data_IF_642791256166
#
_entry.id   IF_642791256166
#
_cell.length_a   1.000
_cell.length_b   1.000
_cell.length_c   1.000
_cell.angle_alpha   90.00
_cell.angle_beta   90.00
_cell.angle_gamma   90.00
#
_symmetry.space_group_name_H-M   'P 1'
#
loop_
_entity.id
_entity.type
_entity.pdbx_description
1 polymer ?
#
# COMPACT_ATOMS: atom_id res chain seq x y z
N UNK A 1 13.07 -10.67 22.42
CA UNK A 1 14.59 -10.84 23.40
C UNK A 1 15.61 -9.83 22.27
N UNK A 2 15.44 -9.65 21.04
CA UNK A 2 17.16 -8.79 20.60
C UNK A 2 16.46 -7.33 21.33
N UNK A 3 15.50 -6.87 20.88
CA UNK A 3 14.95 -5.27 21.77
C UNK A 3 15.18 -4.94 23.08
N UNK A 4 15.67 -5.94 24.06
CA UNK A 4 16.07 -5.72 25.24
C UNK A 4 17.44 -5.93 25.68
N UNK A 5 18.14 -7.00 24.04
CA UNK A 5 19.74 -6.65 24.35
C UNK A 5 19.90 -5.30 24.20
N UNK A 6 19.69 -4.55 23.15
CA UNK A 6 20.12 -3.67 22.26
C UNK A 6 19.50 -2.21 23.25
N UNK A 7 19.07 -2.54 23.85
CA UNK A 7 18.37 -1.45 25.01
C UNK A 7 17.10 -0.30 24.27
N UNK A 8 16.18 -1.34 23.50
CA UNK A 8 15.15 -1.01 22.79
C UNK A 8 14.14 -1.14 23.09
N UNK A 9 13.14 -0.78 24.50
CA UNK A 9 12.31 -1.51 25.33
C UNK A 9 11.45 -0.82 24.60
N UNK A 10 11.45 0.21 23.87
CA UNK A 10 9.48 0.63 23.36
C UNK A 10 9.57 0.19 22.13
N UNK A 11 10.44 -0.80 21.28
CA UNK A 11 9.98 -1.24 20.41
C UNK A 11 8.84 -1.80 19.70
N UNK A 12 8.34 -2.11 20.98
CA UNK A 12 7.16 -3.31 20.79
C UNK A 12 6.74 -3.25 21.43
N UNK A 13 5.22 -3.13 21.51
CA UNK A 13 3.97 -3.30 22.94
C UNK A 13 3.34 -4.12 21.79
N UNK A 14 2.93 -4.98 23.21
CA UNK A 14 2.15 -6.62 22.99
C UNK A 14 0.71 -6.96 22.75
N UNK A 15 0.09 -5.40 22.92
CA UNK A 15 -1.02 -5.15 22.74
C UNK A 15 -1.18 -4.79 21.31
N UNK A 16 -0.19 -3.69 20.69
CA UNK A 16 0.04 -3.12 19.45
C UNK A 16 -0.22 -4.39 18.30
N UNK A 17 0.89 -5.43 18.58
CA UNK A 17 1.57 -6.33 17.89
C UNK A 17 0.39 -7.40 18.03
N UNK A 18 -0.58 -7.26 18.95
CA UNK A 18 -1.55 -8.99 19.00
C UNK A 18 -2.86 -7.80 17.91
N UNK A 19 -2.88 -6.70 18.20
CA UNK A 19 -3.86 -6.03 17.31
C UNK A 19 -3.45 -6.09 15.73
N UNK A 20 -1.91 -6.03 15.23
CA UNK A 20 -1.73 -5.83 14.03
C UNK A 20 -1.68 -7.74 13.54
N UNK A 21 -1.19 -8.48 14.58
CA UNK A 21 -0.98 -10.13 14.68
C UNK A 21 -2.68 -10.20 13.92
N UNK A 22 -3.85 -9.51 14.32
CA UNK A 22 -5.10 -9.73 14.12
C UNK A 22 -6.02 -9.96 12.99
N UNK A 23 -5.17 -8.32 12.77
CA UNK A 23 -5.70 -7.28 11.32
C UNK A 23 -4.84 -8.44 9.97
N UNK A 24 -3.73 -8.79 10.05
CA UNK A 24 -3.15 -9.64 9.42
C UNK A 24 -3.51 -11.12 9.18
N UNK A 25 -3.52 -11.59 10.23
CA UNK A 25 -4.73 -13.13 10.08
C UNK A 25 -5.98 -12.21 9.22
N UNK A 26 -7.11 -11.74 9.89
CA UNK A 26 -8.07 -10.89 9.22
C UNK A 26 -8.02 -10.45 7.50
N UNK A 27 -6.46 -9.89 7.08
CA UNK A 27 -6.36 -10.21 6.03
C UNK A 27 -6.27 -11.37 4.93
N UNK A 28 -5.74 -12.29 5.64
CA UNK A 28 -5.27 -13.43 5.06
C UNK A 28 -6.92 -14.37 4.60
N UNK A 29 -8.16 -14.26 5.59
CA UNK A 29 -9.25 -14.77 5.56
C UNK A 29 -10.03 -14.09 4.43
N UNK A 30 -10.56 -12.62 4.90
CA UNK A 30 -11.16 -11.83 4.14
C UNK A 30 -10.88 -11.49 2.93
N UNK A 31 -9.62 -11.33 2.39
CA UNK A 31 -9.22 -10.79 1.64
C UNK A 31 -9.12 -12.10 0.65
N UNK A 32 -9.22 -12.99 0.37
CA UNK A 32 -9.41 -14.15 -0.47
C UNK A 32 -11.38 -14.74 -1.10
N UNK A 33 -12.06 -14.48 0.44
CA UNK A 33 -13.32 -14.13 0.28
C UNK A 33 -14.00 -13.26 -0.41
N UNK A 34 -13.22 -12.22 -0.23
CA UNK A 34 -14.13 -10.65 -1.10
C UNK A 34 -13.35 -10.66 -2.69
N UNK A 35 -12.05 -10.90 -2.72
CA UNK A 35 -11.84 -10.68 -3.80
C UNK A 35 -11.71 -11.92 -5.05
N UNK A 36 -12.66 -13.45 -4.30
CA UNK A 36 -12.61 -14.35 -5.47
C UNK A 36 -13.92 -13.95 -6.40
N UNK A 37 -14.83 -13.30 -5.74
CA UNK A 37 -15.82 -13.22 -6.47
C UNK A 37 -15.93 -11.94 -7.61
N UNK A 38 -15.91 -10.99 -6.80
CA UNK A 38 -16.14 -9.84 -7.15
C UNK A 38 -15.10 -9.02 -8.09
N UNK A 39 -13.51 -9.57 -7.56
CA UNK A 39 -12.09 -8.87 -8.34
C UNK A 39 -11.54 -10.08 -9.01
N UNK A 40 -12.19 -11.07 -9.04
CA UNK A 40 -11.82 -12.21 -10.26
C UNK A 40 -12.40 -11.83 -11.48
N UNK A 41 -14.04 -11.61 -11.33
CA UNK A 41 -15.21 -11.38 -12.40
C UNK A 41 -14.84 -9.82 -12.98
N UNK A 42 -14.29 -8.99 -12.15
CA UNK A 42 -13.77 -7.48 -12.52
C UNK A 42 -12.48 -7.74 -13.54
N UNK A 43 -11.20 -8.76 -13.22
CA UNK A 43 -10.09 -9.16 -13.73
C UNK A 43 -9.92 -9.64 -15.14
N UNK A 44 -11.39 -10.57 -14.98
CA UNK A 44 -11.73 -11.51 -16.14
C UNK A 44 -12.46 -10.89 -17.22
N UNK A 45 -13.44 -10.14 -17.03
CA UNK A 45 -14.19 -9.17 -17.64
C UNK A 45 -13.18 -8.29 -18.35
N UNK A 46 -12.05 -7.38 -17.69
CA UNK A 46 -11.18 -6.72 -18.33
C UNK A 46 -10.07 -7.60 -19.27
N UNK A 47 -9.64 -8.43 -18.76
CA UNK A 47 -9.06 -9.34 -19.66
C UNK A 47 -9.59 -9.71 -21.10
N UNK A 48 -10.72 -9.99 -20.60
CA UNK A 48 -11.58 -10.57 -21.97
C UNK A 48 -11.61 -9.26 -23.13
N UNK A 49 -12.19 -8.58 -22.57
CA UNK A 49 -12.59 -7.49 -23.23
C UNK A 49 -11.04 -6.27 -23.82
N UNK A 50 -10.03 -6.42 -23.42
CA UNK A 50 -8.94 -6.11 -23.99
C UNK A 50 -7.86 -7.04 -24.39
N UNK A 51 -8.19 -8.30 -24.66
CA UNK A 51 -7.75 -9.14 -25.01
C UNK A 51 -8.25 -9.97 -25.99
N UNK A 52 -8.79 -9.56 -27.33
CA UNK A 52 -9.57 -10.38 -28.11
C UNK A 52 -9.10 -11.49 -28.97
N UNK A 53 -9.75 -12.49 -29.42
CA UNK A 53 -9.52 -13.15 -29.93
C UNK A 53 -9.51 -12.83 -31.53
N UNK A 54 -8.63 -13.00 -32.68
CA UNK A 54 -8.63 -12.82 -33.96
C UNK A 54 -7.75 -13.81 -34.31
N UNK A 55 -8.72 -14.42 -35.61
CA UNK A 55 -8.53 -15.46 -36.39
C UNK A 55 -7.73 -16.95 -35.36
N UNK A 56 -8.80 -17.03 -34.29
CA UNK A 56 -8.31 -18.10 -33.06
C UNK A 56 -6.90 -17.72 -32.09
N UNK A 57 -6.52 -16.97 -32.19
CA UNK A 57 -5.34 -16.28 -31.85
C UNK A 57 -5.59 -14.95 -30.69
N UNK A 58 -5.60 -15.40 -29.49
CA UNK A 58 -5.81 -14.28 -28.26
C UNK A 58 -4.39 -13.18 -28.49
N UNK A 59 -4.49 -11.43 -28.74
CA UNK A 59 -3.23 -10.77 -28.67
C UNK A 59 -4.14 -9.55 -27.57
N UNK A 60 -3.07 -8.63 -27.12
CA UNK A 60 -3.27 -8.03 -26.26
C UNK A 60 -3.15 -6.61 -26.98
N UNK A 61 -3.54 -5.53 -26.20
CA UNK A 61 -3.89 -4.16 -26.63
C UNK A 61 -3.02 -3.68 -27.93
N UNK A 62 -1.25 -4.26 -27.97
CA UNK A 62 -0.55 -3.79 -29.04
C UNK A 62 -0.99 -4.90 -30.17
N UNK A 63 -1.25 -6.03 -29.96
CA UNK A 63 -1.27 -6.69 -30.87
C UNK A 63 -0.12 -8.09 -30.94
N UNK A 64 0.62 -8.25 -29.64
CA UNK A 64 0.98 -9.11 -29.14
C UNK A 64 0.38 -10.44 -29.08
N UNK A 65 0.51 -11.73 -29.21
CA UNK A 65 0.20 -12.77 -28.26
C UNK A 65 0.47 -12.78 -26.86
N UNK A 66 1.85 -12.71 -26.62
CA UNK A 66 2.66 -12.09 -25.39
C UNK A 66 3.86 -11.46 -25.36
N UNK A 67 3.86 -10.74 -24.07
CA UNK A 67 5.69 -10.33 -24.25
C UNK A 67 6.75 -11.29 -24.15
N UNK A 68 6.15 -12.35 -23.86
CA UNK A 68 8.05 -13.42 -23.69
C UNK A 68 8.62 -13.00 -22.25
N UNK A 69 9.40 -14.08 -22.45
CA UNK A 69 10.40 -14.06 -20.91
C UNK A 69 11.64 -13.49 -21.11
N UNK A 70 11.71 -12.49 -21.73
CA UNK A 70 13.29 -11.45 -21.37
C UNK A 70 13.43 -10.93 -20.50
N UNK A 71 14.06 -10.40 -20.25
CA UNK A 71 14.94 -10.00 -18.35
C UNK A 71 14.37 -8.51 -18.95
N UNK A 72 14.30 -7.64 -19.43
CA UNK A 72 13.37 -6.12 -20.10
C UNK A 72 12.18 -6.85 -19.68
N UNK A 73 11.05 -7.86 -20.09
CA UNK A 73 10.35 -7.71 -19.95
C UNK A 73 9.45 -7.89 -18.44
N UNK A 74 10.43 -8.40 -17.26
CA UNK A 74 10.84 -8.24 -15.88
C UNK A 74 11.05 -6.72 -15.20
N UNK A 75 11.64 -5.97 -15.93
CA UNK A 75 11.93 -5.01 -15.48
C UNK A 75 10.83 -4.01 -15.92
N UNK A 76 10.35 -4.09 -16.87
CA UNK A 76 9.28 -2.84 -17.63
C UNK A 76 8.43 -3.50 -16.73
N UNK A 77 7.45 -4.42 -16.90
CA UNK A 77 6.73 -5.01 -15.61
C UNK A 77 7.01 -4.43 -14.36
N UNK A 78 7.98 -4.73 -13.30
CA UNK A 78 8.51 -3.94 -12.16
C UNK A 78 8.22 -2.80 -12.02
N UNK A 79 8.71 -1.90 -13.15
CA UNK A 79 8.15 -0.54 -13.24
C UNK A 79 6.94 0.11 -13.07
N UNK A 80 6.25 -0.78 -14.44
CA UNK A 80 4.90 -0.08 -14.26
C UNK A 80 3.79 -0.82 -12.99
N UNK A 81 4.22 -1.83 -12.38
CA UNK A 81 3.57 -2.11 -10.90
C UNK A 81 3.79 -1.46 -10.02
N UNK A 82 5.17 -0.85 -9.81
CA UNK A 82 5.55 0.51 -9.22
C UNK A 82 5.16 1.49 -9.28
N UNK A 83 4.67 1.93 -10.59
CA UNK A 83 3.48 2.93 -10.75
C UNK A 83 2.23 2.87 -10.49
N UNK A 84 1.96 1.93 -10.85
CA UNK A 84 0.23 1.63 -10.09
C UNK A 84 0.49 1.30 -9.03
N UNK A 85 1.65 0.95 -8.03
CA UNK A 85 1.61 1.27 -6.49
C UNK A 85 1.91 2.58 -6.07
N UNK A 86 2.25 3.04 -6.54
CA UNK A 86 2.73 4.81 -6.51
C UNK A 86 1.11 5.41 -6.30
N UNK A 87 0.34 5.32 -7.38
CA UNK A 87 -0.90 5.90 -7.63
C UNK A 87 -1.99 5.47 -6.61
N UNK A 88 -2.15 3.78 -6.28
CA UNK A 88 -2.75 2.99 -5.88
C UNK A 88 -2.58 3.92 -4.00
N UNK A 89 -1.42 4.08 -3.61
CA UNK A 89 -0.34 4.58 -2.37
C UNK A 89 -1.32 5.97 -1.98
N UNK A 90 -0.58 6.36 -3.23
CA UNK A 90 -1.05 8.31 -3.21
C UNK A 90 -2.82 8.82 -2.75
N UNK A 91 -3.09 7.42 -3.59
CA UNK A 91 -4.89 8.09 -3.90
C UNK A 91 -5.46 7.50 -2.37
N UNK A 92 -4.90 6.55 -1.84
CA UNK A 92 -5.30 5.68 -0.23
C UNK A 92 -4.83 7.03 0.59
N UNK A 93 -3.90 8.04 0.77
CA UNK A 93 -3.98 8.83 1.62
C UNK A 93 -4.90 10.28 0.87
N UNK A 94 -5.15 10.66 0.17
CA UNK A 94 -5.94 11.76 -0.31
C UNK A 94 -7.37 11.47 -0.27
N UNK A 95 -7.87 10.53 -0.69
CA UNK A 95 -9.46 10.21 -0.89
C UNK A 95 -9.82 9.50 0.50
N UNK A 96 -10.77 10.18 1.46
CA UNK A 96 -11.17 10.45 2.53
C UNK A 96 -11.57 8.38 2.81
N UNK A 97 -12.09 8.28 1.50
CA UNK A 97 -12.84 6.71 1.09
C UNK A 97 -11.45 5.62 1.40
N UNK A 98 -11.05 5.85 0.51
CA UNK A 98 -9.57 4.92 1.13
C UNK A 98 -8.78 4.80 1.54
N UNK A 99 -8.58 6.40 2.22
CA UNK A 99 -7.84 6.90 3.87
C UNK A 99 -8.80 5.79 4.47
N UNK A 100 -10.12 6.07 4.71
CA UNK A 100 -10.90 5.09 5.77
C UNK A 100 -10.67 3.54 5.72
N UNK A 101 -10.29 3.17 4.31
CA UNK A 101 -9.94 1.66 4.43
C UNK A 101 -8.32 1.37 4.23
N UNK A 102 -7.67 2.33 4.43
CA UNK A 102 -6.20 2.32 4.56
C UNK A 102 -5.72 2.82 5.55
N UNK A 103 -6.19 3.63 6.42
CA UNK A 103 -5.93 4.19 7.99
C UNK A 103 -5.60 2.75 8.87
N UNK A 104 -6.12 1.85 8.94
CA UNK A 104 -5.24 0.70 10.10
C UNK A 104 -3.74 0.43 9.98
N UNK A 105 -3.61 0.72 8.34
CA UNK A 105 -1.93 0.13 8.16
C UNK A 105 -0.99 1.25 9.18
N UNK A 106 -1.57 2.66 9.00
CA UNK A 106 -0.99 3.89 9.81
C UNK A 106 -1.34 4.00 10.98
N UNK A 107 -2.29 3.16 11.52
CA UNK A 107 -2.70 3.79 13.02
C UNK A 107 -1.97 2.85 13.97
N UNK A 108 -1.12 2.25 13.99
CA UNK A 108 0.24 2.04 14.89
C UNK A 108 1.05 3.28 15.20
N UNK A 109 1.59 3.49 16.78
CA UNK A 109 1.98 4.55 17.30
C UNK A 109 3.58 3.79 17.08
N UNK A 110 3.59 2.62 16.55
CA UNK A 110 5.03 1.65 16.69
C UNK A 110 5.59 1.56 15.34
N UNK A 111 6.78 1.40 15.32
CA UNK A 111 7.20 1.44 13.45
C UNK A 111 8.05 0.46 13.82
N UNK A 112 7.63 -1.26 13.69
CA UNK A 112 8.55 -2.36 13.78
C UNK A 112 7.67 -3.45 12.42
N UNK A 113 8.48 -4.48 12.22
CA UNK A 113 7.91 -5.82 11.71
C UNK A 113 6.46 -6.03 11.93
N UNK A 114 5.99 -5.60 13.15
CA UNK A 114 4.42 -6.01 13.63
C UNK A 114 3.49 -4.94 12.72
N UNK A 115 4.18 -3.86 12.68
CA UNK A 115 3.52 -2.43 11.33
C UNK A 115 3.31 -3.03 9.88
N UNK A 116 4.01 -3.80 9.92
CA UNK A 116 4.31 -4.07 8.26
C UNK A 116 3.10 -5.24 7.68
N UNK A 117 2.60 -6.09 8.85
CA UNK A 117 1.74 -7.08 8.77
C UNK A 117 -0.02 -6.50 9.04
N UNK A 118 0.22 -4.75 9.97
CA UNK A 118 -1.01 -4.36 10.12
C UNK A 118 -1.70 -3.75 8.59
N UNK A 119 -2.62 -4.87 7.95
CA UNK A 119 -3.20 -4.14 6.97
C UNK A 119 -4.80 -4.04 7.25
N UNK A 120 -5.31 -3.22 6.31
CA UNK A 120 -7.03 -3.06 6.46
C UNK A 120 -7.60 -3.96 5.55
N UNK A 121 -8.44 -4.30 5.66
CA UNK A 121 -9.16 -5.82 5.23
C UNK A 121 -10.24 -4.90 4.18
N UNK A 122 -10.70 -3.75 4.12
CA UNK A 122 -11.22 -3.00 2.89
C UNK A 122 -10.33 -2.67 1.71
N UNK A 123 -9.07 -2.33 1.96
CA UNK A 123 -7.60 -2.75 0.97
C UNK A 123 -8.39 -2.98 -0.16
N UNK A 124 -8.17 -4.41 -0.03
CA UNK A 124 -8.26 -5.37 -0.84
C UNK A 124 -9.35 -5.46 -1.88
N UNK A 125 -10.34 -4.43 -1.78
CA UNK A 125 -11.41 -4.36 -2.10
C UNK A 125 -11.49 -3.35 -3.82
N UNK A 126 -10.22 -2.05 -3.37
CA UNK A 126 -9.99 -1.37 -3.82
C UNK A 126 -8.37 -1.79 -4.74
N UNK A 127 -7.72 -1.80 -3.87
CA UNK A 127 -6.65 -2.06 -4.26
C UNK A 127 -6.39 -2.82 -5.86
N UNK A 128 -6.69 -3.68 -6.58
CA UNK A 128 -7.34 -4.19 -7.98
C UNK A 128 -7.26 -3.24 -9.38
N UNK A 129 -8.01 -1.89 -8.63
CA UNK A 129 -8.62 -1.26 -9.85
C UNK A 129 -7.61 -0.58 -10.57
N UNK A 130 -6.33 -0.66 -9.43
CA UNK A 130 -5.07 0.37 -9.92
C UNK A 130 -4.63 -0.56 -10.98
N UNK A 131 -4.45 -2.05 -10.77
CA UNK A 131 -4.18 -2.87 -11.66
C UNK A 131 -4.40 -3.53 -12.96
N UNK A 132 -5.66 -2.74 -13.44
CA UNK A 132 -6.29 -3.44 -14.25
C UNK A 132 -6.17 -3.27 -15.82
N UNK A 133 -5.35 -2.18 -15.64
CA UNK A 133 -4.33 -1.65 -16.98
C UNK A 133 -3.53 -2.37 -17.49
N UNK A 134 -2.72 -3.49 -16.31
CA UNK A 134 -1.60 -4.07 -16.26
C UNK A 134 -2.19 -5.73 -16.60
N UNK A 135 -3.41 -5.95 -16.40
CA UNK A 135 -4.82 -7.02 -16.59
C UNK A 135 -4.90 -6.82 -18.70
N UNK A 136 -5.03 -5.89 -18.63
CA UNK A 136 -5.28 -5.21 -20.48
C UNK A 136 -4.16 -5.77 -21.49
N UNK A 137 -3.14 -5.38 -20.69
CA UNK A 137 -1.12 -5.35 -21.55
C UNK A 137 -1.16 -7.10 -21.23
N UNK A 138 -1.80 -7.99 -20.70
CA UNK A 138 -1.80 -9.35 -20.77
C UNK A 138 0.07 -9.54 -20.81
N UNK A 139 0.79 -9.38 -19.54
CA UNK A 139 1.87 -9.93 -18.78
C UNK A 139 1.47 -11.39 -18.59
N UNK A 140 2.73 -12.38 -18.92
CA UNK A 140 2.56 -13.44 -18.27
C UNK A 140 2.08 -13.48 -17.07
N UNK A 141 1.22 -14.51 -16.43
CA UNK A 141 0.94 -14.97 -14.70
C UNK A 141 1.84 -14.76 -13.75
N UNK A 142 3.07 -15.26 -14.05
CA UNK A 142 4.40 -15.63 -12.87
C UNK A 142 4.41 -14.66 -12.86
N UNK A 143 5.00 -13.46 -14.21
CA UNK A 143 6.06 -12.01 -13.74
C UNK A 143 4.60 -11.40 -13.28
N UNK A 144 3.64 -11.45 -13.29
CA UNK A 144 2.59 -11.08 -12.64
C UNK A 144 3.28 -11.27 -11.13
N UNK A 145 2.88 -12.36 -10.55
CA UNK A 145 2.84 -12.82 -9.25
C UNK A 145 4.52 -12.85 -8.71
N UNK A 146 5.70 -12.72 -9.53
CA UNK A 146 6.69 -12.97 -9.10
C UNK A 146 7.03 -11.29 -8.64
N UNK A 147 6.73 -9.91 -9.51
CA UNK A 147 6.76 -8.85 -9.11
C UNK A 147 6.55 -8.09 -8.00
N UNK A 148 5.17 -8.64 -8.37
CA UNK A 148 3.76 -8.21 -6.66
C UNK A 148 4.93 -8.86 -5.75
N UNK A 149 4.98 -9.89 -5.64
CA UNK A 149 5.73 -10.79 -4.77
C UNK A 149 7.28 -10.06 -3.93
N UNK A 150 7.63 -9.52 -4.77
CA UNK A 150 9.21 -9.10 -5.24
C UNK A 150 8.47 -7.87 -4.23
N UNK A 151 7.97 -7.16 -4.65
CA UNK A 151 7.51 -5.60 -3.86
C UNK A 151 6.93 -5.86 -2.58
N UNK A 152 6.40 -6.46 -2.22
CA UNK A 152 5.25 -7.15 -0.73
C UNK A 152 7.21 -7.35 -0.13
N UNK A 153 7.62 -8.23 0.00
CA UNK A 153 8.84 -8.52 0.52
C UNK A 153 9.99 -7.18 0.45
N UNK A 154 10.48 -6.41 -0.17
CA UNK A 154 10.74 -5.51 -0.64
C UNK A 154 10.24 -4.02 0.60
N UNK A 155 8.76 -3.67 0.71
CA UNK A 155 8.39 -3.01 1.22
C UNK A 155 8.21 -3.56 2.81
N UNK A 156 7.94 -5.04 2.92
CA UNK A 156 8.27 -5.42 4.19
C UNK A 156 9.49 -5.12 4.99
N UNK A 157 10.84 -5.42 4.35
CA UNK A 157 11.73 -5.15 4.82
C UNK A 157 12.14 -3.83 5.49
N UNK A 158 11.32 -2.68 4.85
CA UNK A 158 11.43 -1.43 5.71
C UNK A 158 10.88 -1.06 6.66
N UNK A 159 10.47 -2.09 7.41
CA UNK A 159 9.65 -1.64 8.80
C UNK A 159 10.88 -1.76 9.71
N UNK A 160 12.10 -1.20 9.73
CA UNK A 160 13.01 -1.16 10.48
C UNK A 160 13.69 -0.13 10.92
N UNK A 161 13.83 0.76 11.77
CA UNK A 161 15.12 1.87 12.38
C UNK A 161 16.46 1.84 12.42
N UNK A 162 16.71 0.64 12.08
CA UNK A 162 18.24 0.26 12.25
C UNK A 162 18.85 0.15 10.81
N UNK A 163 18.52 0.42 9.34
CA UNK A 163 19.60 0.92 9.00
C UNK A 163 19.58 2.44 8.90
N UNK A 164 20.42 2.72 8.59
CA UNK A 164 20.63 4.75 8.49
C UNK A 164 20.62 4.84 7.00
N UNK A 165 20.49 6.27 6.47
CA UNK A 165 20.75 6.66 5.06
C UNK A 165 21.06 5.90 4.23
N UNK A 166 20.76 5.45 3.24
CA UNK A 166 21.73 4.96 2.23
C UNK A 166 22.23 5.68 1.56
N UNK A 167 22.37 7.08 1.26
CA UNK A 167 23.28 8.16 0.46
C UNK A 167 22.74 8.08 -0.79
N UNK A 168 23.38 7.63 -1.74
CA UNK A 168 22.83 7.69 -3.69
C UNK A 168 21.86 6.62 -3.59
N UNK A 169 21.54 5.86 -2.98
CA UNK A 169 21.01 4.48 -3.27
C UNK A 169 19.23 5.43 -3.25
N UNK A 170 18.85 6.41 -2.02
CA UNK A 170 17.88 7.07 -1.80
C UNK A 170 17.40 8.09 -2.76
N UNK A 171 18.13 8.21 -3.77
CA UNK A 171 17.79 8.39 -5.37
C UNK A 171 17.15 8.11 -6.10
N UNK A 172 16.97 6.38 -5.94
CA UNK A 172 16.58 5.31 -7.01
C UNK A 172 15.49 4.80 -6.44
N UNK A 173 15.62 4.29 -4.91
CA UNK A 173 15.39 3.31 -4.36
C UNK A 173 14.33 3.86 -2.96
N UNK A 174 13.14 3.57 -3.11
CA UNK A 174 12.94 4.27 -0.99
C UNK A 174 13.45 3.18 -0.49
N UNK A 175 13.61 3.61 0.57
CA UNK A 175 14.67 3.48 2.02
C UNK A 175 14.38 3.01 2.98
N UNK A 176 14.59 2.72 4.03
CA UNK A 176 14.18 2.87 5.41
C UNK A 176 14.22 3.89 5.89
N UNK A 177 14.50 4.86 5.66
CA UNK A 177 14.33 6.26 6.12
C UNK A 177 13.41 7.25 5.62
N UNK A 178 13.11 7.31 4.48
CA UNK A 178 11.91 7.37 3.50
C UNK A 178 10.63 6.50 3.98
N UNK A 179 10.52 5.36 4.10
CA UNK A 179 9.38 4.76 4.71
C UNK A 179 9.14 5.43 6.09
N UNK A 180 10.30 5.54 6.94
CA UNK A 180 9.93 6.02 8.07
C UNK A 180 8.94 7.78 7.98
N UNK A 181 9.50 8.63 7.06
CA UNK A 181 8.75 9.37 6.89
C UNK A 181 7.49 9.09 6.56
N UNK A 182 6.85 7.82 5.32
CA UNK A 182 5.77 7.95 4.77
C UNK A 182 4.81 7.24 6.55
N UNK A 183 5.55 6.79 7.47
CA UNK A 183 4.40 6.49 8.54
C UNK A 183 4.38 7.68 9.70
N UNK A 184 5.18 9.23 9.30
CA UNK A 184 5.18 9.88 10.50
C UNK A 184 4.21 10.76 10.25
N UNK A 185 3.16 11.11 11.76
CA UNK A 185 2.16 11.87 11.72
C UNK A 185 2.57 13.16 11.99
N UNK A 186 3.96 13.82 11.61
CA UNK A 186 4.46 14.87 12.22
C UNK A 186 4.10 15.68 10.72
N UNK A 187 3.35 16.88 10.79
CA UNK A 187 3.28 17.95 9.71
C UNK A 187 3.99 17.77 8.69
N UNK A 188 5.01 18.28 8.63
CA UNK A 188 5.43 18.26 6.92
C UNK A 188 6.05 16.81 6.37
N UNK A 189 5.61 15.98 6.84
CA UNK A 189 5.61 14.16 6.29
C UNK A 189 4.61 13.93 6.21
N UNK A 190 3.36 14.86 6.20
CA UNK A 190 2.05 13.75 5.75
C UNK A 190 1.92 14.25 4.21
N UNK A 191 0.95 12.71 4.17
CA UNK A 191 1.46 12.61 2.85
C UNK A 191 2.58 12.79 1.79
N UNK A 192 3.78 12.10 2.12
CA UNK A 192 4.76 12.14 1.23
C UNK A 192 5.31 10.62 1.29
N UNK A 193 6.41 10.47 0.09
CA UNK A 193 6.84 9.22 0.19
C UNK A 193 5.55 8.05 -0.55
N UNK A 194 5.02 8.02 -0.92
CA UNK A 194 4.48 6.80 -1.80
C UNK A 194 4.53 5.70 -2.24
N UNK A 195 6.11 6.03 -3.13
CA UNK A 195 6.21 4.91 -3.74
C UNK A 195 6.41 3.56 -3.37
N UNK A 196 6.70 2.17 -3.99
CA UNK A 196 6.62 1.23 -3.62
C UNK A 196 8.18 0.84 -3.48
N UNK A 197 9.41 0.34 -4.64
CA UNK A 197 10.52 0.29 -4.81
C UNK A 197 11.24 1.53 -5.23
N UNK A 198 10.85 2.27 -6.19
CA UNK A 198 11.34 3.35 -6.65
C UNK A 198 10.72 4.38 -5.82
N UNK A 199 11.83 5.48 -5.76
CA UNK A 199 11.47 6.76 -4.89
C UNK A 199 11.30 8.12 -6.29
N UNK A 200 11.46 7.68 -7.67
CA UNK A 200 11.46 8.24 -8.70
C UNK A 200 10.09 8.70 -9.07
N UNK A 201 8.89 8.16 -8.52
CA UNK A 201 7.65 8.41 -9.06
C UNK A 201 7.30 9.53 -7.52
N UNK A 202 7.73 9.78 -6.22
CA UNK A 202 7.46 10.39 -5.38
C UNK A 202 8.34 12.19 -5.55
N UNK A 203 9.52 11.81 -6.21
CA UNK A 203 10.29 12.92 -7.12
C UNK A 203 9.79 13.76 -8.23
N UNK A 204 9.13 12.92 -9.14
CA UNK A 204 8.51 13.21 -10.29
C UNK A 204 7.18 13.77 -9.98
N UNK A 205 6.26 13.18 -8.97
CA UNK A 205 5.00 14.08 -8.51
C UNK A 205 5.38 14.73 -7.44
N UNK A 206 6.58 15.04 -7.03
CA UNK A 206 6.38 16.25 -5.98
C UNK A 206 6.14 16.10 -4.54
N UNK A 207 6.11 14.22 -4.31
CA UNK A 207 5.91 13.64 -2.97
C UNK A 207 6.84 13.75 -2.08
N UNK A 208 7.97 13.15 -2.82
CA UNK A 208 9.21 12.69 -2.13
C UNK A 208 9.55 14.00 -0.85
N UNK A 209 10.09 13.71 0.27
CA UNK A 209 10.55 13.94 1.23
C UNK A 209 11.33 13.47 2.08
N UNK A 210 12.38 14.09 2.30
CA UNK A 210 13.75 13.66 2.97
C UNK A 210 13.67 13.55 4.68
N UNK A 211 14.23 12.44 5.12
CA UNK A 211 13.75 12.59 6.38
C UNK A 211 14.77 14.09 6.99
N UNK A 212 14.43 14.45 8.60
CA UNK A 212 15.15 15.63 8.53
C UNK A 212 16.08 15.19 9.41
N UNK A 213 17.30 15.61 10.20
CA UNK A 213 18.70 15.13 11.21
C UNK A 213 18.34 15.46 12.67
N UNK A 214 16.87 16.41 12.56
CA UNK A 214 16.83 17.16 14.20
C UNK A 214 15.37 16.46 14.40
N UNK A 215 14.27 15.78 13.60
CA UNK A 215 13.35 15.99 13.63
C UNK A 215 12.95 14.84 14.70
N UNK A 216 12.39 14.43 15.52
CA UNK A 216 11.71 13.34 16.27
C UNK A 216 10.32 12.81 15.21
N UNK A 217 11.09 11.52 15.01
CA UNK A 217 9.66 11.41 14.55
C UNK A 217 8.54 10.63 15.24
N UNK A 218 7.28 11.34 14.94
CA UNK A 218 6.35 10.73 15.95
C UNK A 218 5.31 9.72 14.73
N UNK A 219 5.29 8.33 14.97
CA UNK A 219 4.44 7.64 14.00
C UNK A 219 3.08 7.35 14.77
N UNK A 220 1.91 6.90 13.54
CA UNK A 220 0.85 6.80 13.78
C UNK A 220 0.01 7.91 12.88
N UNK A 221 -0.91 7.96 13.22
CA UNK A 221 -2.17 9.03 12.28
C UNK A 221 -2.80 10.19 13.25
N UNK A 222 -3.08 11.13 12.99
CA UNK A 222 -3.61 12.53 13.52
C UNK A 222 -5.05 12.08 14.46
N UNK A 223 -5.25 11.22 13.89
CA UNK A 223 -6.95 10.51 14.62
C UNK A 223 -7.25 8.79 14.75
N UNK A 224 -6.52 8.64 15.59
CA UNK A 224 -6.59 7.40 16.17
C UNK A 224 -7.27 7.05 16.60
N UNK A 225 -8.09 5.20 16.20
CA UNK A 225 -9.26 4.78 16.79
C UNK A 225 -9.20 4.67 18.06
N UNK A 226 -8.10 4.95 19.06
CA UNK A 226 -7.53 4.78 20.24
C UNK A 226 -8.15 3.34 20.78
N UNK A 227 -8.04 1.92 20.22
CA UNK A 227 -8.32 0.92 20.27
C UNK A 227 -7.12 -0.07 19.81
N UNK A 228 -7.70 -1.33 20.71
CA UNK A 228 -6.71 -2.18 19.76
C UNK A 228 -7.34 -3.27 19.13
N UNK A 229 -9.02 -3.46 19.25
CA UNK A 229 -10.06 -4.39 18.96
C UNK A 229 -9.92 -3.93 17.59
N UNK A 230 -9.07 -5.28 16.29
CA UNK A 230 -9.50 -4.71 14.72
C UNK A 230 -10.70 -4.67 14.27
N UNK A 231 -11.68 -4.98 14.92
CA UNK A 231 -13.36 -4.34 13.90
C UNK A 231 -12.85 -2.65 14.45
N UNK A 232 -12.65 -2.02 15.65
CA UNK A 232 -13.31 -0.60 15.56
C UNK A 232 -11.96 -0.04 14.79
N UNK A 233 -10.74 -0.31 14.89
CA UNK A 233 -9.49 -0.02 13.83
C UNK A 233 -9.69 -0.13 12.31
N UNK A 234 -10.92 -0.84 12.32
CA UNK A 234 -11.36 -1.02 10.15
C UNK A 234 -12.37 -0.33 10.07
N UNK A 235 -12.98 0.11 11.09
CA UNK A 235 -14.59 0.35 10.64
C UNK A 235 -14.96 1.80 11.36
N UNK A 236 -13.94 2.83 12.51
CA UNK A 236 -13.59 3.95 12.33
C UNK A 236 -13.91 4.76 11.86
N UNK A 237 -13.11 5.40 11.14
CA UNK A 237 -13.10 5.96 10.23
C UNK A 237 -13.92 5.98 9.26
N UNK A 238 -15.24 4.83 8.75
CA UNK A 238 -16.18 4.71 8.26
C UNK A 238 -17.36 5.29 8.84
N UNK A 239 -17.09 4.76 10.49
CA UNK A 239 -18.34 5.32 11.08
C UNK A 239 -18.51 6.95 10.69
N UNK A 240 -17.04 8.09 10.84
CA UNK A 240 -17.22 9.45 10.93
C UNK A 240 -17.40 9.90 9.96
N UNK A 241 -16.74 9.52 8.95
CA UNK A 241 -17.65 9.76 7.21
C UNK A 241 -19.27 9.62 7.66
N UNK A 242 -19.60 7.97 7.56
CA UNK A 242 -21.29 8.26 7.43
C UNK A 242 -22.13 9.22 8.72
N UNK A 243 -20.92 9.50 9.88
CA UNK A 243 -21.63 10.74 10.80
C UNK A 243 -21.34 12.41 9.85
N UNK A 244 -20.47 11.82 9.25
CA UNK A 244 -20.23 13.59 8.63
C UNK A 244 -21.11 13.79 7.28
N UNK A 245 -21.99 12.91 7.00
CA UNK A 245 -22.82 12.22 5.78
C UNK A 245 -24.27 12.78 6.42
N UNK A 246 -24.34 12.00 7.58
CA UNK A 246 -25.96 12.79 7.99
C UNK A 246 -25.63 14.24 8.42
N UNK A 247 -25.09 14.43 8.79
CA UNK A 247 -24.70 16.12 9.11
C UNK A 247 -24.51 17.17 8.35
N UNK A 248 -24.36 16.77 7.00
CA UNK A 248 -24.07 17.45 5.60
C UNK A 248 -24.81 17.88 5.10
N UNK A 249 -25.21 18.94 4.54
CA UNK A 249 -26.36 20.02 4.15
C UNK A 249 -26.31 19.68 2.65
N UNK A 250 -24.99 19.52 2.31
CA UNK A 250 -24.71 19.17 0.78
C UNK A 250 -23.67 18.00 0.63
N UNK A 251 -23.99 17.31 -0.51
CA UNK A 251 -23.22 16.27 -1.05
C UNK A 251 -21.23 16.32 -0.96
N UNK A 252 -20.85 17.98 -1.71
CA UNK A 252 -19.51 18.49 -0.92
C UNK A 252 -19.11 18.56 0.67
N UNK A 253 -19.88 19.03 0.82
CA UNK A 253 -19.92 19.21 2.30
C UNK A 253 -19.19 17.93 3.53
N UNK A 254 -20.06 16.73 2.50
CA UNK A 254 -20.15 15.40 3.69
C UNK A 254 -18.54 14.40 3.58
N UNK A 255 -17.67 15.11 2.12
CA UNK A 255 -16.40 14.89 2.00
C UNK A 255 -15.14 15.28 2.00
N UNK A 256 -15.61 17.22 2.38
CA UNK A 256 -14.61 17.70 3.19
C UNK A 256 -14.00 17.33 4.44
#
# INVERSE_FOLDING_TARGET
MVSRSLGLKDLYNWRDLGASTLLGIGTAFIGPLLNVILIAWLLSTVYELFNPVINGIRINLLGYQSFGWAWYIWLTFQFLDDYSFYWYHRLSHTVRLFWAAYLPHHSSDHYNFGTGIRIGWFVLLYKPIFYLWLVAMRFHFEVVIICMAIETIYQFQLYTKFVPRLGVLEYLFVTHTQHQVRYARNIEYLDKNHGGILSIFDRLFGTFRKLGDHNKIEFGVLHPPNSYNPLIVVTHEFKDIWQDVKQANTISSAFM
#
